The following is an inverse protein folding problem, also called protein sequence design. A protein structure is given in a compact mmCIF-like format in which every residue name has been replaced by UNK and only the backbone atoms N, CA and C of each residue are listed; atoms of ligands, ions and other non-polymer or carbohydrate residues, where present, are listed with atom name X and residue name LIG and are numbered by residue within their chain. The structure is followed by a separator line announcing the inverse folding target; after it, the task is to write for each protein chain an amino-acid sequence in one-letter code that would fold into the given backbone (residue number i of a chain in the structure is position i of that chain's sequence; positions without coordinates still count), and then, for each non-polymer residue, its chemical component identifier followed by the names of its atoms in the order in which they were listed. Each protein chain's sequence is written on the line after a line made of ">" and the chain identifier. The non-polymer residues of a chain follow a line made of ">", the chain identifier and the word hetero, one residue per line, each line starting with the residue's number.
data_IF_704879316474
#
_entry.id   IF_704879316474
#
_cell.length_a   1.000
_cell.length_b   1.000
_cell.length_c   1.000
_cell.angle_alpha   90.00
_cell.angle_beta   90.00
_cell.angle_gamma   90.00
#
_symmetry.space_group_name_H-M   'P 1'
#
loop_
_entity.id
_entity.type
_entity.pdbx_description
1 polymer ?
#
# COMPACT_ATOMS: atom_id res chain seq x y z
N UNK A 1 -5.18 19.85 9.95
CA UNK A 1 -4.11 20.36 9.44
C UNK A 1 -3.21 18.96 9.41
N UNK A 2 -3.02 18.23 8.73
CA UNK A 2 -1.84 16.99 8.69
C UNK A 2 -0.94 17.65 8.52
N UNK A 3 0.16 16.95 9.90
CA UNK A 3 1.48 17.34 10.11
C UNK A 3 2.22 16.29 8.72
N UNK A 4 2.41 16.75 7.68
CA UNK A 4 3.36 16.33 6.86
C UNK A 4 4.33 15.89 7.36
N UNK A 5 5.20 15.46 8.61
CA UNK A 5 6.44 15.09 8.79
C UNK A 5 7.09 14.03 8.02
N UNK A 6 6.20 13.47 7.01
CA UNK A 6 6.91 12.52 5.98
C UNK A 6 6.41 12.86 4.61
N UNK A 7 6.70 12.93 3.97
CA UNK A 7 6.55 13.57 2.34
C UNK A 7 6.49 12.30 1.60
N UNK A 8 5.52 12.69 0.13
CA UNK A 8 5.83 11.76 -1.34
C UNK A 8 7.20 11.52 -1.51
N UNK A 9 7.86 12.55 -1.28
CA UNK A 9 9.26 12.59 -2.10
C UNK A 9 10.19 11.63 -0.98
N UNK A 10 10.15 11.82 0.24
CA UNK A 10 10.61 11.02 1.22
C UNK A 10 10.57 9.77 0.87
N UNK A 11 9.17 9.14 0.94
CA UNK A 11 9.07 7.52 0.97
C UNK A 11 9.13 7.14 -0.68
N UNK A 12 9.19 7.64 -1.70
CA UNK A 12 9.72 7.55 -2.96
C UNK A 12 11.24 7.46 -2.69
N UNK A 13 11.92 8.21 -2.17
CA UNK A 13 13.67 7.93 -2.11
C UNK A 13 13.89 6.85 -1.36
N UNK A 14 13.19 6.00 0.10
CA UNK A 14 13.13 5.10 0.50
C UNK A 14 12.52 4.01 0.07
N UNK A 15 11.72 3.89 -1.40
CA UNK A 15 11.27 3.10 -1.76
C UNK A 15 12.21 2.35 -2.65
N UNK A 16 13.03 3.65 -3.39
CA UNK A 16 14.12 3.44 -4.43
C UNK A 16 15.05 2.80 -4.16
N UNK A 17 15.28 3.19 -2.87
CA UNK A 17 16.50 2.72 -2.45
C UNK A 17 16.42 1.16 -2.09
N UNK A 18 15.06 0.93 -1.33
CA UNK A 18 14.91 -0.76 -1.40
C UNK A 18 14.70 -1.45 -2.45
N UNK A 19 13.78 -0.93 -3.42
CA UNK A 19 14.01 -1.66 -4.66
C UNK A 19 15.41 -2.04 -5.66
N UNK A 20 16.49 -0.98 -5.25
CA UNK A 20 17.45 -0.96 -5.99
C UNK A 20 18.20 -1.82 -4.94
N UNK A 21 18.52 -2.30 -3.82
CA UNK A 21 19.14 -3.16 -2.98
C UNK A 21 18.89 -4.39 -3.37
N UNK A 22 17.12 -4.71 -3.34
CA UNK A 22 16.53 -6.14 -3.33
C UNK A 22 16.65 -6.51 -4.75
N UNK A 23 16.17 -5.71 -6.21
CA UNK A 23 16.51 -5.86 -7.40
C UNK A 23 17.81 -5.90 -8.29
N UNK A 24 18.65 -4.93 -7.70
CA UNK A 24 20.35 -4.72 -8.16
C UNK A 24 20.09 -3.94 -9.42
N UNK A 25 18.80 -3.20 -9.55
CA UNK A 25 18.90 -2.54 -10.66
C UNK A 25 19.11 -0.95 -10.87
N UNK A 26 19.36 0.07 -12.05
CA UNK A 26 19.40 1.18 -11.94
C UNK A 26 19.18 2.15 -11.14
N UNK A 27 19.76 3.08 -9.91
CA UNK A 27 18.14 3.76 -9.81
C UNK A 27 17.98 4.82 -10.22
N UNK A 28 18.64 5.12 -11.26
CA UNK A 28 17.72 6.07 -12.73
C UNK A 28 16.69 5.47 -13.51
N UNK A 29 16.99 4.19 -13.31
CA UNK A 29 15.79 2.88 -14.21
C UNK A 29 14.32 3.44 -13.89
N UNK A 30 14.27 3.21 -12.25
CA UNK A 30 13.19 3.67 -11.32
C UNK A 30 12.08 4.22 -11.40
N UNK A 31 11.27 4.99 -12.08
CA UNK A 31 10.26 5.77 -12.24
C UNK A 31 8.95 5.65 -11.38
N UNK A 32 8.11 6.96 -11.32
CA UNK A 32 6.73 6.23 -10.22
C UNK A 32 5.84 5.65 -11.11
N UNK A 33 5.68 5.57 -12.44
CA UNK A 33 4.85 4.66 -13.40
C UNK A 33 5.73 3.13 -13.91
N UNK A 34 6.75 3.08 -13.72
CA UNK A 34 7.50 1.83 -13.50
C UNK A 34 6.46 0.84 -12.98
N UNK A 35 6.02 -0.71 -13.69
CA UNK A 35 5.91 -1.72 -12.86
C UNK A 35 6.84 -2.58 -12.34
N UNK A 36 6.59 -3.16 -10.84
CA UNK A 36 8.07 -3.49 -10.52
C UNK A 36 8.04 -4.78 -10.94
N UNK A 37 6.94 -5.42 -11.62
CA UNK A 37 7.21 -7.24 -12.31
C UNK A 37 7.93 -6.66 -13.77
N UNK A 38 7.07 -5.70 -14.33
CA UNK A 38 7.37 -5.74 -15.78
C UNK A 38 8.45 -4.89 -16.50
N UNK A 39 8.78 -3.43 -15.61
CA UNK A 39 9.90 -2.83 -15.93
C UNK A 39 10.93 -2.98 -15.17
N UNK A 40 10.81 -3.45 -13.85
CA UNK A 40 12.12 -3.94 -12.68
C UNK A 40 12.37 -5.45 -12.47
N UNK A 41 11.79 -6.15 -13.21
CA UNK A 41 12.04 -7.59 -13.06
C UNK A 41 11.63 -8.00 -11.69
N UNK A 42 10.95 -7.58 -10.61
CA UNK A 42 10.87 -8.25 -9.20
C UNK A 42 9.48 -9.40 -9.19
N UNK A 43 10.10 -10.24 -8.51
CA UNK A 43 9.33 -11.86 -7.89
C UNK A 43 8.83 -11.55 -7.23
N UNK A 44 7.70 -12.18 -6.96
CA UNK A 44 6.93 -12.60 -5.71
C UNK A 44 7.55 -12.38 -3.76
N UNK A 45 8.50 -13.45 -4.30
CA UNK A 45 9.10 -12.99 -2.80
C UNK A 45 10.16 -11.81 -2.69
N UNK A 46 10.62 -10.89 -3.58
CA UNK A 46 11.28 -9.58 -3.79
C UNK A 46 10.44 -8.23 -2.99
N UNK A 47 9.12 -8.79 -3.54
CA UNK A 47 8.29 -7.50 -3.10
C UNK A 47 7.51 -7.85 -1.57
N UNK A 48 7.86 -9.13 -0.73
CA UNK A 48 8.21 -9.41 0.80
C UNK A 48 9.69 -8.73 1.19
N UNK A 49 10.88 -8.53 0.72
CA UNK A 49 11.98 -7.69 0.97
C UNK A 49 11.84 -6.44 0.65
N UNK A 50 11.24 -6.15 -0.19
CA UNK A 50 10.61 -4.38 -0.35
C UNK A 50 9.86 -3.90 1.16
N UNK A 51 9.02 -4.40 0.88
CA UNK A 51 7.83 -4.07 2.17
C UNK A 51 8.97 -4.46 3.67
N UNK A 52 9.34 -5.51 3.59
CA UNK A 52 10.37 -5.19 4.80
C UNK A 52 11.31 -3.98 5.15
N UNK A 53 12.29 -3.67 4.09
CA UNK A 53 12.56 -2.74 4.16
C UNK A 53 12.04 -1.54 4.65
N UNK A 54 10.88 -1.28 3.71
CA UNK A 54 9.71 -0.25 4.24
C UNK A 54 9.44 0.00 5.68
N UNK A 55 9.12 -0.79 6.31
CA UNK A 55 8.63 -1.31 7.11
C UNK A 55 9.53 -0.81 8.67
N UNK A 56 11.02 -1.29 8.27
CA UNK A 56 11.66 -1.35 8.82
C UNK A 56 12.65 0.86 9.50
N UNK A 57 12.23 0.83 7.42
CA UNK A 57 12.36 2.53 7.43
C UNK A 57 11.46 3.34 8.06
N UNK A 58 10.18 3.09 7.90
CA UNK A 58 9.50 4.28 8.45
C UNK A 58 8.51 3.94 9.98
N UNK A 59 9.00 2.45 10.37
CA UNK A 59 8.47 1.66 11.73
C UNK A 59 6.88 1.41 11.43
N UNK A 60 6.57 0.84 10.63
CA UNK A 60 5.31 0.64 10.45
C UNK A 60 5.00 -0.70 9.58
N UNK A 61 4.00 -1.25 9.25
CA UNK A 61 3.53 -2.58 8.49
C UNK A 61 2.73 -2.55 7.64
N UNK A 62 3.37 -2.65 6.47
CA UNK A 62 2.55 -2.87 5.08
C UNK A 62 1.97 -4.44 5.20
N UNK A 63 0.82 -3.59 3.87
CA UNK A 63 -0.45 -5.42 4.04
C UNK A 63 0.30 -6.66 3.03
N UNK A 64 0.10 -7.92 4.15
CA UNK A 64 0.43 -8.96 3.80
C UNK A 64 -0.45 -9.87 2.49
N UNK A 65 -1.35 -9.62 2.77
CA UNK A 65 -2.56 -9.96 1.61
C UNK A 65 -2.97 -8.93 0.55
N UNK A 66 -3.40 -9.10 -0.49
CA UNK A 66 -3.90 -8.56 -1.81
C UNK A 66 -4.93 -7.61 -1.01
N UNK A 67 -5.63 -7.01 -1.81
CA UNK A 67 -7.22 -6.41 -2.00
C UNK A 67 -7.96 -7.45 -1.98
N UNK A 68 -8.07 -8.49 -3.09
CA UNK A 68 -8.58 -9.22 -3.25
C UNK A 68 -8.97 -10.42 -2.51
N UNK A 69 -7.72 -10.93 -1.89
CA UNK A 69 -8.50 -11.68 -0.75
C UNK A 69 -9.34 -11.16 0.64
N UNK A 70 -8.81 -9.98 0.53
CA UNK A 70 -10.07 -9.50 2.18
C UNK A 70 -10.92 -9.19 1.19
N UNK A 71 -11.29 -8.95 -0.05
CA UNK A 71 -12.68 -9.00 -0.36
C UNK A 71 -13.27 -10.37 -0.26
N UNK A 72 -12.77 -11.41 -0.43
CA UNK A 72 -13.30 -12.79 -0.38
C UNK A 72 -13.45 -13.25 1.35
N UNK A 73 -12.81 -12.61 2.03
CA UNK A 73 -12.53 -13.09 3.50
C UNK A 73 -13.75 -11.85 4.00
N UNK A 74 -14.12 -11.06 3.31
CA UNK A 74 -15.09 -10.19 4.54
C UNK A 74 -16.51 -10.29 3.53
N UNK A 75 -16.28 -10.53 1.96
CA UNK A 75 -17.81 -10.50 1.32
C UNK A 75 -18.25 -11.95 0.77
N UNK A 76 -17.18 -13.21 0.91
CA UNK A 76 -17.19 -13.92 0.88
C UNK A 76 -16.90 -14.65 -0.46
N UNK A 77 -16.67 -16.25 -0.44
CA UNK A 77 -16.16 -16.56 -1.78
C UNK A 77 -16.59 -16.48 -2.84
N UNK A 78 -15.97 -16.06 -3.48
CA UNK A 78 -16.49 -16.19 -5.37
C UNK A 78 -16.65 -14.99 -5.41
N UNK A 79 -17.01 -13.94 -4.62
CA UNK A 79 -17.32 -12.32 -5.03
C UNK A 79 -16.02 -11.87 -5.82
N UNK A 80 -15.05 -11.93 -5.43
CA UNK A 80 -13.74 -11.12 -6.04
C UNK A 80 -13.46 -12.02 -8.05
N UNK A 81 -13.04 -13.33 -6.71
CA UNK A 81 -12.43 -14.07 -7.77
C UNK A 81 -13.28 -15.44 -8.34
N UNK A 82 -13.47 -15.95 -9.67
CA UNK A 82 -14.75 -17.03 -9.57
C UNK A 82 -13.94 -18.49 -9.56
N UNK A 83 -15.10 -19.45 -10.09
CA UNK A 83 -14.48 -20.71 -9.87
C UNK A 83 -13.18 -21.08 -10.81
N UNK A 84 -13.03 -20.03 -12.24
CA UNK A 84 -11.90 -20.42 -12.83
C UNK A 84 -10.75 -19.28 -12.62
N UNK A 85 -10.66 -18.83 -11.06
CA UNK A 85 -9.67 -18.19 -11.09
C UNK A 85 -9.35 -16.60 -11.50
N UNK A 86 -11.02 -16.16 -12.14
CA UNK A 86 -11.02 -14.95 -12.66
C UNK A 86 -11.35 -13.80 -12.08
N UNK A 87 -11.13 -12.82 -12.49
CA UNK A 87 -11.13 -11.60 -11.72
C UNK A 87 -13.40 -11.24 -12.05
N UNK A 88 -14.06 -11.14 -10.76
CA UNK A 88 -15.43 -10.76 -11.38
C UNK A 88 -15.66 -9.28 -11.55
N UNK A 89 -16.48 -9.22 -12.20
CA UNK A 89 -17.16 -7.77 -12.39
C UNK A 89 -17.02 -6.25 -11.08
N UNK A 90 -17.24 -7.20 -10.26
CA UNK A 90 -17.57 -6.49 -8.44
C UNK A 90 -16.06 -6.00 -8.04
N UNK A 91 -14.98 -7.15 -8.62
CA UNK A 91 -13.73 -7.05 -8.41
C UNK A 91 -12.78 -6.13 -9.57
N UNK A 92 -13.53 -5.86 -10.53
CA UNK A 92 -12.98 -4.94 -11.39
C UNK A 92 -13.27 -3.27 -11.15
N UNK A 93 -14.94 -3.11 -10.75
CA UNK A 93 -14.95 -2.05 -10.38
C UNK A 93 -14.85 -1.61 -8.91
N UNK A 94 -14.24 -2.54 -8.22
CA UNK A 94 -13.25 -1.89 -6.97
C UNK A 94 -11.86 -1.64 -7.18
N UNK A 95 -11.23 -2.49 -8.05
CA UNK A 95 -9.63 -2.12 -8.14
C UNK A 95 -9.75 -0.99 -9.20
N UNK A 96 -10.93 -0.37 -9.87
CA UNK A 96 -10.61 0.68 -11.15
C UNK A 96 -10.80 2.15 -9.38
N UNK A 97 -11.77 2.01 -8.26
CA UNK A 97 -11.81 3.05 -7.92
C UNK A 97 -10.69 2.83 -6.57
N UNK A 98 -9.52 1.80 -6.30
CA UNK A 98 -8.68 1.92 -5.86
C UNK A 98 -7.22 2.40 -6.42
N UNK A 99 -7.37 1.88 -8.01
CA UNK A 99 -6.14 2.65 -8.66
C UNK A 99 -6.31 3.83 -9.45
N UNK A 100 -7.74 3.87 -9.48
CA UNK A 100 -8.13 5.45 -10.24
C UNK A 100 -8.83 4.88 -11.71
N UNK A 101 -9.54 5.26 -12.39
CA UNK A 101 -10.76 4.92 -13.46
C UNK A 101 -9.87 5.30 -14.89
N UNK A 102 -8.61 5.38 -15.10
CA UNK A 102 -7.95 5.29 -15.89
C UNK A 102 -6.82 3.85 -16.37
N UNK A 103 -7.24 2.88 -15.57
CA UNK A 103 -6.15 1.76 -15.99
C UNK A 103 -6.86 0.88 -17.02
N UNK A 104 -6.67 1.06 -18.49
CA UNK A 104 -7.04 0.42 -19.76
C UNK A 104 -6.77 -0.92 -19.79
N UNK A 105 -5.94 -1.75 -18.59
CA UNK A 105 -6.10 -3.18 -18.71
C UNK A 105 -6.98 -4.06 -17.58
N UNK A 106 -7.78 -3.08 -17.06
CA UNK A 106 -8.40 -3.75 -15.87
C UNK A 106 -9.72 -4.29 -16.43
N UNK A 107 -10.38 -5.35 -17.13
CA UNK A 107 -11.44 -5.91 -17.47
C UNK A 107 -11.88 -7.84 -16.60
N UNK A 108 -13.29 -7.84 -16.92
CA UNK A 108 -13.84 -8.81 -16.09
C UNK A 108 -13.33 -10.25 -17.33
N UNK A 109 -12.70 -11.30 -16.23
CA UNK A 109 -12.62 -12.33 -16.49
C UNK A 109 -10.72 -11.95 -17.21
N UNK A 110 -10.50 -11.06 -16.16
CA UNK A 110 -8.60 -11.26 -16.25
C UNK A 110 -8.40 -12.40 -15.22
N UNK A 111 -7.21 -12.93 -15.43
CA UNK A 111 -6.48 -13.77 -14.74
C UNK A 111 -5.89 -13.29 -13.04
N UNK A 112 -6.16 -13.87 -12.21
CA UNK A 112 -5.42 -13.11 -10.84
C UNK A 112 -4.29 -12.93 -10.52
N UNK A 113 -3.48 -14.18 -11.48
CA UNK A 113 -2.23 -14.11 -11.56
C UNK A 113 -1.32 -12.75 -12.08
N UNK A 114 -2.24 -11.64 -13.07
CA UNK A 114 -1.84 -10.75 -13.95
C UNK A 114 -1.80 -9.63 -13.11
N UNK A 115 -2.04 -9.26 -12.00
CA UNK A 115 -2.97 -8.57 -11.29
C UNK A 115 -1.44 -8.20 -10.81
N UNK A 116 -0.41 -8.81 -10.03
CA UNK A 116 0.61 -8.34 -9.24
C UNK A 116 1.39 -7.54 -10.53
N UNK A 117 1.42 -7.48 -12.03
CA UNK A 117 2.00 -7.43 -12.38
C UNK A 117 1.55 -5.86 -12.63
N UNK A 118 0.65 -5.45 -12.01
CA UNK A 118 0.13 -4.10 -12.63
C UNK A 118 0.66 -3.30 -11.26
N UNK A 119 1.51 -4.01 -10.22
CA UNK A 119 1.82 -2.93 -8.93
C UNK A 119 3.29 -1.95 -9.43
N UNK A 120 2.79 -0.42 -9.69
CA UNK A 120 3.44 0.73 -10.05
C UNK A 120 4.26 0.59 -8.56
N UNK A 121 5.42 1.22 -8.95
CA UNK A 121 6.67 2.26 -7.64
C UNK A 121 5.21 3.17 -7.39
N UNK A 122 4.50 3.97 -8.06
CA UNK A 122 3.72 4.98 -7.67
C UNK A 122 2.88 4.24 -6.38
N UNK A 123 2.24 2.97 -6.67
CA UNK A 123 1.49 2.70 -6.04
C UNK A 123 1.71 2.06 -4.99
N UNK A 124 3.38 1.44 -4.94
CA UNK A 124 3.69 1.39 -3.37
C UNK A 124 3.54 2.20 -2.91
N UNK A 125 4.03 3.81 -3.47
CA UNK A 125 4.43 4.91 -2.52
C UNK A 125 2.89 5.59 -2.02
N UNK A 126 1.94 5.14 -2.40
CA UNK A 126 0.86 5.41 -1.99
C UNK A 126 0.31 4.55 -0.95
N UNK A 127 0.50 3.03 -0.68
CA UNK A 127 0.21 2.23 -0.20
C UNK A 127 0.86 2.76 1.59
N UNK A 128 2.12 3.36 1.12
CA UNK A 128 3.00 3.42 2.11
C UNK A 128 2.45 4.87 3.12
N UNK A 129 2.15 5.98 2.19
CA UNK A 129 1.72 6.96 2.36
C UNK A 129 0.16 7.16 2.79
N UNK A 130 -0.40 5.77 2.32
CA UNK A 130 -2.00 5.24 3.48
C UNK A 130 -1.89 5.29 4.59
N UNK A 131 -0.72 4.19 5.57
CA UNK A 131 -0.24 4.09 6.53
C UNK A 131 0.37 4.93 7.44
N UNK A 132 1.08 5.75 6.79
CA UNK A 132 1.56 6.99 7.36
C UNK A 132 0.79 8.15 7.72
N UNK A 133 -0.51 8.04 6.72
CA UNK A 133 -1.75 9.03 7.25
C UNK A 133 -2.53 8.71 8.35
N UNK A 134 -2.32 7.39 8.47
CA UNK A 134 -2.95 6.85 9.80
C UNK A 134 -2.54 7.25 10.81
N UNK A 135 -1.38 8.12 11.07
CA UNK A 135 -0.98 8.70 12.44
C UNK A 135 -1.68 9.18 13.25
N UNK A 136 -2.07 8.71 14.61
CA UNK A 136 -3.21 9.36 15.59
C UNK A 136 -2.63 10.42 15.89
N UNK A 137 -4.11 11.45 16.61
CA UNK A 137 -4.05 12.90 16.65
C UNK A 137 -3.12 13.24 18.03
N UNK A 138 -2.98 12.00 18.48
CA UNK A 138 -1.89 12.41 19.93
C UNK A 138 -1.58 10.84 20.06
N UNK A 139 -0.19 10.89 20.82
CA UNK A 139 0.75 9.61 21.37
C UNK A 139 -0.24 8.36 21.95
N UNK A 140 0.15 7.58 21.20
CA UNK A 140 -0.78 6.36 22.79
C UNK A 140 -0.09 6.44 23.48
N UNK A 141 0.95 6.50 23.90
CA UNK A 141 1.83 6.62 25.00
C UNK A 141 1.21 7.35 26.44
N UNK A 142 1.71 9.39 26.00
CA UNK A 142 1.60 9.74 26.96
C UNK A 142 0.49 10.73 26.48
N UNK A 143 -0.56 10.58 25.56
CA UNK A 143 -1.42 11.55 25.11
C UNK A 143 -1.70 13.18 24.54
N UNK A 144 0.03 13.03 24.11
CA UNK A 144 0.34 14.78 23.85
C UNK A 144 0.48 14.71 21.97
N UNK A 145 0.05 15.40 21.61
CA UNK A 145 0.03 16.05 20.25
C UNK A 145 1.42 16.87 19.65
N UNK A 146 2.66 15.79 19.77
CA UNK A 146 3.67 16.72 19.60
C UNK A 146 4.93 15.67 18.45
N UNK A 147 3.74 15.08 17.46
CA UNK A 147 4.76 14.60 16.53
C UNK A 147 5.96 15.19 15.98
N UNK A 148 7.43 14.49 15.47
CA UNK A 148 8.22 15.43 15.31
C UNK A 148 9.11 14.24 13.83
N UNK A 149 9.15 14.22 13.31
CA UNK A 149 10.48 13.60 12.21
C UNK A 149 11.81 14.23 11.94
N UNK A 150 12.99 13.69 12.34
CA UNK A 150 13.99 14.66 12.02
C UNK A 150 14.54 13.81 10.97
N UNK A 151 14.34 12.36 10.19
CA UNK A 151 15.10 12.20 9.49
C UNK A 151 14.34 12.19 8.40
N UNK A 152 13.10 12.29 8.18
CA UNK A 152 11.51 12.33 7.31
C UNK A 152 11.69 11.06 7.20
N UNK A 153 11.87 9.82 7.61
CA UNK A 153 11.75 8.84 8.04
C UNK A 153 10.94 7.94 8.96
N UNK A 154 11.21 8.68 10.29
CA UNK A 154 10.91 7.74 11.83
C UNK A 154 10.18 8.81 11.97
N UNK A 155 8.73 9.10 12.61
CA UNK A 155 7.94 10.05 13.69
C UNK A 155 8.13 9.12 14.90
N UNK A 156 8.33 10.58 15.83
CA UNK A 156 8.63 9.84 17.20
C UNK A 156 7.82 10.84 17.76
N UNK A 157 7.07 11.06 19.29
CA UNK A 157 6.72 12.02 19.90
C UNK A 157 7.74 12.77 20.83
N UNK A 158 7.39 14.17 20.14
CA UNK A 158 9.03 15.02 21.04
C UNK A 158 8.53 15.22 22.68
N UNK A 159 6.84 14.81 22.80
CA UNK A 159 7.34 14.99 24.54
C UNK A 159 7.49 13.80 25.13
N UNK A 160 7.96 11.89 24.75
CA UNK A 160 8.42 11.25 25.48
C UNK A 160 9.25 10.59 24.76
N UNK A 161 9.40 10.79 23.34
CA UNK A 161 10.62 9.86 22.55
C UNK A 161 9.83 8.92 22.01
N UNK A 162 8.44 8.11 22.30
CA UNK A 162 7.81 6.90 21.95
C UNK A 162 7.40 7.05 20.39
N UNK A 163 7.59 6.11 19.57
CA UNK A 163 7.53 5.77 18.61
C UNK A 163 6.28 5.90 17.50
N UNK A 164 6.01 6.55 16.69
CA UNK A 164 4.15 6.68 15.77
C UNK A 164 4.03 5.05 15.78
N UNK A 165 2.68 4.27 16.44
CA UNK A 165 2.18 3.30 15.89
C UNK A 165 0.62 3.73 15.02
N UNK A 166 1.21 2.90 13.63
CA UNK A 166 0.40 3.45 12.84
C UNK A 166 -0.57 2.27 12.53
N UNK A 167 -2.28 2.60 12.03
CA UNK A 167 -2.63 1.24 11.13
C UNK A 167 -2.48 0.72 10.23
N UNK A 168 -2.15 -1.03 10.56
CA UNK A 168 -1.08 -1.53 9.48
C UNK A 168 -1.81 -1.76 8.25
N UNK A 169 -1.21 -2.07 6.71
CA UNK A 169 -1.69 -2.13 5.61
C UNK A 169 -3.26 -2.84 5.54
N UNK A 170 -3.44 -4.12 6.31
CA UNK A 170 -4.37 -5.23 5.99
C UNK A 170 -5.66 -4.43 6.72
N UNK A 171 -5.78 -3.69 7.89
CA UNK A 171 -6.97 -3.16 8.57
C UNK A 171 -6.78 -2.09 7.71
N UNK A 172 -6.19 -1.26 7.20
CA UNK A 172 -6.27 -0.46 5.83
C UNK A 172 -7.39 -0.57 4.94
N UNK A 173 -6.64 -1.56 4.49
CA UNK A 173 -7.40 -2.44 3.37
C UNK A 173 -9.05 -2.50 3.67
N UNK A 174 -8.97 -3.27 4.90
CA UNK A 174 -10.32 -4.19 5.32
C UNK A 174 -11.55 -2.36 5.89
N UNK A 175 -11.07 -1.34 6.29
CA UNK A 175 -11.62 0.06 6.79
C UNK A 175 -12.23 0.08 5.07
N UNK A 176 -10.94 0.82 4.18
CA UNK A 176 -11.75 1.37 3.00
C UNK A 176 -12.17 0.40 2.54
N UNK A 177 -12.75 -0.97 2.10
CA UNK A 177 -13.59 -1.76 1.84
C UNK A 177 -14.71 -1.82 2.53
N UNK A 178 -15.15 -1.58 3.42
CA UNK A 178 -15.87 -1.19 4.30
C UNK A 178 -16.76 0.24 4.14
N UNK A 179 -15.80 1.10 3.97
CA UNK A 179 -16.41 2.47 3.46
C UNK A 179 -16.98 2.72 1.95
N UNK A 180 -16.00 1.85 1.17
CA UNK A 180 -16.56 1.75 -0.20
C UNK A 180 -17.77 1.38 -0.49
N UNK A 181 -18.20 0.12 0.56
CA UNK A 181 -19.57 -1.06 0.28
C UNK A 181 -20.71 -0.01 0.69
N UNK A 182 -20.33 0.75 2.20
CA UNK A 182 -21.47 1.57 2.49
C UNK A 182 -21.88 2.84 1.70
N UNK A 183 -20.67 3.39 0.88
CA UNK A 183 -20.79 4.50 -0.41
C UNK A 183 -21.49 4.10 -1.65
N UNK A 184 -21.20 3.27 -1.85
CA UNK A 184 -21.66 2.32 -3.33
C UNK A 184 -22.03 0.98 -3.49
N UNK A 185 -22.34 0.06 -2.24
CA UNK A 185 -22.88 -0.74 -2.51
C UNK A 185 -22.50 -2.39 -3.60
N UNK A 186 -20.92 -2.39 -3.91
CA UNK A 186 -20.59 -2.93 -4.75
C UNK A 186 -20.89 -4.70 -4.55
N UNK A 187 -20.69 -4.93 -3.41
CA UNK A 187 -21.22 -6.43 -2.94
C UNK A 187 -22.48 -6.67 -2.51
#
# INVERSE_FOLDING_TARGET
>A
MSQNLITEANVFEELKKAIVETLRVDESSIKLESSLINDLGAESLDFLDINYRLEQAFGMKMARHFVLEHIEEMFGEGTAIDEDGRLTEKAIELLKIRFGNNVPELQSGMDMDEIPAMVTVQSMVQGVMDILNSLPEKCSSCGNSAWQSEDGVKIKCGSCGEGATFTNGDDLIKAWLTKVQEEKNIF
#
